data_IF_590836619780
#
_entry.id   IF_590836619780
#
_cell.length_a   1.000
_cell.length_b   1.000
_cell.length_c   1.000
_cell.angle_alpha   90.00
_cell.angle_beta   90.00
_cell.angle_gamma   90.00
#
_symmetry.space_group_name_H-M   'P 1'
#
loop_
_entity.id
_entity.type
_entity.pdbx_description
1 polymer ?
#
# COMPACT_ATOMS: atom_id res chain seq x y z
N UNK A 1 6.38 30.45 -6.58
CA UNK A 1 5.97 29.42 -5.99
C UNK A 1 4.98 28.55 -6.81
N UNK A 2 5.27 27.26 -7.38
CA UNK A 2 4.95 26.09 -8.05
C UNK A 2 3.84 25.94 -7.44
N UNK A 3 2.12 26.21 -8.02
CA UNK A 3 1.64 25.51 -6.57
C UNK A 3 1.71 23.84 -6.92
N UNK A 4 1.80 23.26 -5.93
CA UNK A 4 1.69 22.20 -5.64
C UNK A 4 0.07 20.97 -6.20
N UNK A 5 0.45 21.01 -7.47
CA UNK A 5 -0.91 19.71 -7.98
C UNK A 5 -0.64 18.50 -7.07
N UNK A 6 -2.07 18.80 -6.40
CA UNK A 6 -1.95 17.82 -5.33
C UNK A 6 -3.23 16.28 -6.32
N UNK A 7 -2.47 15.15 -6.83
CA UNK A 7 -2.80 13.70 -7.25
C UNK A 7 -3.98 13.13 -6.42
N UNK A 8 -5.22 12.59 -6.44
CA UNK A 8 -5.88 11.49 -6.03
C UNK A 8 -6.15 10.62 -7.05
N UNK A 9 -6.49 9.50 -6.46
CA UNK A 9 -7.11 8.67 -7.40
C UNK A 9 -8.60 9.02 -8.06
N UNK A 10 -8.09 9.03 -8.88
CA UNK A 10 -9.28 9.60 -10.18
C UNK A 10 -10.71 8.13 -9.88
N UNK A 11 -10.20 6.82 -9.59
CA UNK A 11 -10.89 5.95 -8.77
C UNK A 11 -10.35 5.15 -8.21
N UNK A 12 -11.07 5.02 -7.30
CA UNK A 12 -11.53 4.63 -5.80
C UNK A 12 -12.79 3.59 -5.82
N UNK A 13 -12.46 2.59 -5.86
CA UNK A 13 -13.30 0.92 -5.64
C UNK A 13 -12.89 0.42 -4.53
N UNK A 14 -13.45 -0.12 -3.44
CA UNK A 14 -12.92 -0.46 -2.41
C UNK A 14 -14.44 -1.25 -2.16
N UNK A 15 -14.74 -2.44 -1.86
CA UNK A 15 -15.94 -3.38 -1.11
C UNK A 15 -15.70 -4.72 -2.08
N UNK A 16 -16.68 -5.58 -2.18
CA UNK A 16 -17.13 -6.79 -2.65
C UNK A 16 -16.83 -7.07 -4.06
N UNK A 17 -16.89 -7.78 -4.76
CA UNK A 17 -16.72 -8.15 -6.23
C UNK A 17 -16.22 -6.84 -7.26
N UNK A 18 -15.80 -5.68 -6.45
CA UNK A 18 -15.34 -5.09 -7.45
C UNK A 18 -14.34 -5.53 -8.53
N UNK A 19 -13.59 -6.08 -9.01
CA UNK A 19 -13.03 -6.64 -10.17
C UNK A 19 -13.86 -7.46 -11.18
N UNK A 20 -15.30 -7.52 -10.96
CA UNK A 20 -16.45 -7.65 -12.27
C UNK A 20 -16.78 -6.48 -12.93
N UNK A 21 -15.94 -5.74 -12.44
CA UNK A 21 -16.78 -4.03 -13.23
C UNK A 21 -15.53 -3.23 -13.43
N UNK A 22 -14.56 -3.80 -13.64
CA UNK A 22 -13.05 -3.13 -14.28
C UNK A 22 -13.06 -2.77 -15.37
N UNK A 23 -13.73 -3.36 -16.22
CA UNK A 23 -13.53 -2.81 -17.28
C UNK A 23 -14.53 -1.73 -17.69
N UNK A 24 -15.85 -1.61 -16.95
CA UNK A 24 -16.46 -1.08 -16.75
C UNK A 24 -15.26 0.77 -15.68
N UNK A 25 -14.68 0.16 -14.80
CA UNK A 25 -14.05 1.51 -14.63
C UNK A 25 -13.11 2.12 -15.41
N UNK A 26 -12.14 1.59 -16.53
CA UNK A 26 -10.84 1.86 -17.48
C UNK A 26 -12.02 2.16 -18.60
N UNK A 27 -13.15 1.72 -18.80
CA UNK A 27 -13.59 2.24 -20.13
C UNK A 27 -14.40 3.75 -19.39
N UNK A 28 -15.18 4.30 -18.05
CA UNK A 28 -15.50 5.57 -17.74
C UNK A 28 -14.35 6.62 -17.63
N UNK A 29 -13.14 5.88 -17.75
CA UNK A 29 -11.84 6.94 -17.45
C UNK A 29 -11.61 6.85 -19.21
N UNK A 30 -12.01 6.52 -20.40
CA UNK A 30 -11.54 6.69 -21.94
C UNK A 30 -10.87 6.04 -22.03
N UNK A 31 -10.09 4.54 -20.99
CA UNK A 31 -8.98 4.15 -21.61
C UNK A 31 -9.62 2.80 -22.61
N UNK A 32 -9.13 2.28 -23.77
CA UNK A 32 -9.43 1.01 -24.38
C UNK A 32 -8.31 0.31 -24.40
N UNK A 33 -6.97 0.89 -24.11
CA UNK A 33 -5.82 -0.50 -24.33
C UNK A 33 -5.25 -0.21 -23.02
N UNK A 34 -5.03 -1.75 -22.42
CA UNK A 34 -4.48 -1.94 -20.88
C UNK A 34 -3.33 -3.05 -21.15
N UNK A 35 -2.33 -2.93 -19.99
CA UNK A 35 -1.17 -3.82 -19.82
C UNK A 35 -1.18 -4.52 -18.70
N UNK A 36 -1.38 -5.51 -18.06
CA UNK A 36 -1.87 -6.39 -16.59
C UNK A 36 -0.43 -7.48 -16.45
N UNK A 37 -0.14 -6.63 -15.03
CA UNK A 37 1.02 -7.39 -14.54
C UNK A 37 0.25 -7.96 -12.96
N UNK A 38 0.82 -9.67 -12.96
CA UNK A 38 0.09 -10.05 -12.13
C UNK A 38 1.52 -10.89 -11.06
N UNK A 39 0.97 -10.69 -9.54
CA UNK A 39 1.59 -11.50 -8.96
C UNK A 39 1.80 -12.99 -9.16
N UNK A 40 2.83 -13.80 -8.81
CA UNK A 40 3.16 -15.33 -9.28
C UNK A 40 1.34 -16.13 -8.75
N UNK A 41 1.38 -16.80 -9.74
CA UNK A 41 -0.59 -17.68 -9.04
C UNK A 41 -1.77 -16.66 -9.78
N UNK A 42 -1.53 -15.79 -9.55
CA UNK A 42 -2.90 -14.81 -9.49
C UNK A 42 -3.39 -15.01 -10.97
N UNK A 43 -2.76 -14.86 -12.11
CA UNK A 43 -3.10 -15.12 -13.25
C UNK A 43 -4.12 -16.74 -13.52
N UNK A 44 -3.89 -17.41 -12.61
CA UNK A 44 -4.80 -18.72 -12.45
C UNK A 44 -5.98 -18.57 -11.25
N UNK A 45 -5.47 -17.70 -10.49
CA UNK A 45 -6.69 -17.56 -9.53
C UNK A 45 -7.97 -16.61 -10.17
N UNK A 46 -7.65 -15.45 -10.58
CA UNK A 46 -8.37 -14.24 -10.81
C UNK A 46 -8.60 -13.46 -12.29
N UNK A 47 -7.39 -14.24 -13.53
CA UNK A 47 -7.00 -14.01 -14.72
C UNK A 47 -8.15 -14.06 -15.55
N UNK A 48 -9.30 -15.27 -15.36
CA UNK A 48 -10.67 -15.16 -16.12
C UNK A 48 -11.55 -13.96 -15.78
N UNK A 49 -12.15 -13.75 -14.65
CA UNK A 49 -12.84 -12.42 -14.11
C UNK A 49 -12.04 -11.39 -14.73
N UNK A 50 -11.00 -10.83 -14.81
CA UNK A 50 -10.15 -9.77 -14.87
C UNK A 50 -10.48 -9.51 -16.54
N UNK A 51 -9.78 -10.72 -17.23
CA UNK A 51 -10.20 -10.87 -18.92
C UNK A 51 -11.81 -10.60 -19.24
N UNK A 52 -12.57 -11.12 -18.29
CA UNK A 52 -14.09 -11.17 -19.24
C UNK A 52 -14.83 -9.75 -18.59
N UNK A 53 -14.10 -9.26 -17.49
CA UNK A 53 -14.84 -7.95 -17.32
C UNK A 53 -14.47 -6.76 -18.35
N UNK A 54 -12.64 -7.26 -18.92
CA UNK A 54 -12.36 -6.13 -20.09
C UNK A 54 -12.94 -6.44 -21.04
N UNK A 55 -13.21 -7.49 -21.33
CA UNK A 55 -13.33 -7.99 -22.56
C UNK A 55 -15.25 -7.07 -22.74
N UNK A 56 -15.97 -7.30 -21.65
CA UNK A 56 -17.33 -7.28 -21.67
C UNK A 56 -17.42 -5.83 -21.94
N UNK A 57 -16.22 -4.87 -21.81
CA UNK A 57 -16.67 -3.42 -21.38
C UNK A 57 -15.98 -2.95 -22.74
N UNK A 58 -15.02 -3.57 -23.55
CA UNK A 58 -14.43 -3.25 -25.00
C UNK A 58 -12.74 -3.11 -25.25
N UNK A 59 -12.26 -3.30 -23.55
CA UNK A 59 -11.17 -3.30 -22.95
C UNK A 59 -10.07 -3.77 -24.01
N UNK A 60 -9.43 -3.83 -24.79
CA UNK A 60 -8.60 -4.46 -25.00
C UNK A 60 -6.97 -4.97 -24.53
N UNK A 61 -6.41 -6.40 -23.86
CA UNK A 61 -5.79 -6.49 -23.50
C UNK A 61 -4.32 -6.72 -24.50
N UNK A 62 -3.21 -5.71 -24.63
CA UNK A 62 -2.34 -5.97 -25.16
C UNK A 62 -1.21 -6.41 -24.36
N UNK A 63 -1.17 -6.76 -23.37
CA UNK A 63 -0.13 -7.45 -23.17
C UNK A 63 -0.45 -8.19 -21.62
N UNK A 64 -0.15 -9.47 -21.17
CA UNK A 64 -0.11 -9.65 -19.60
C UNK A 64 0.89 -11.16 -19.06
N UNK A 65 1.37 -10.47 -18.25
CA UNK A 65 2.42 -11.58 -17.21
C UNK A 65 2.14 -11.76 -15.58
N UNK A 66 3.09 -12.41 -14.93
CA UNK A 66 3.37 -12.94 -14.10
C UNK A 66 4.53 -12.03 -13.75
N UNK A 67 4.57 -11.34 -12.89
CA UNK A 67 6.21 -10.87 -12.13
C UNK A 67 6.38 -10.93 -11.24
N UNK A 68 7.88 -11.03 -10.25
CA UNK A 68 7.88 -11.68 -9.23
C UNK A 68 9.68 -10.90 -9.12
N UNK A 69 9.71 -9.96 -9.66
CA UNK A 69 11.06 -9.02 -9.62
C UNK A 69 10.47 -7.55 -8.96
N UNK A 70 11.47 -7.28 -8.41
CA UNK A 70 11.26 -5.84 -8.02
C UNK A 70 12.66 -5.30 -8.10
N UNK A 71 13.48 -6.10 -8.80
CA UNK A 71 14.82 -5.32 -9.15
C UNK A 71 14.79 -4.23 -10.77
N UNK A 72 15.13 -3.01 -10.02
CA UNK A 72 15.56 -1.99 -11.22
C UNK A 72 15.53 -2.14 -12.81
N UNK A 73 16.70 -2.42 -12.76
CA UNK A 73 17.26 -3.23 -14.14
C UNK A 73 15.65 -4.07 -15.07
N UNK A 74 15.64 -5.03 -14.19
CA UNK A 74 14.66 -5.21 -14.45
C UNK A 74 13.10 -5.14 -15.20
N UNK A 75 12.83 -3.77 -14.01
CA UNK A 75 11.43 -3.06 -14.54
C UNK A 75 11.87 -1.82 -15.76
N UNK A 76 13.10 -1.51 -15.70
CA UNK A 76 13.37 -0.82 -17.10
C UNK A 76 13.66 -1.46 -18.04
N UNK A 77 14.08 -2.84 -17.60
CA UNK A 77 13.70 -3.87 -19.40
C UNK A 77 12.20 -3.84 -19.82
N UNK A 78 11.45 -3.98 -18.95
CA UNK A 78 9.75 -4.14 -18.45
C UNK A 78 9.47 -2.84 -19.39
N UNK A 79 9.67 -1.79 -18.87
CA UNK A 79 8.74 -0.56 -19.53
C UNK A 79 9.52 -0.20 -21.01
N UNK A 80 10.31 -0.59 -21.50
CA UNK A 80 11.17 -0.55 -22.51
C UNK A 80 10.19 -1.33 -23.48
N UNK A 81 9.42 -2.63 -23.24
CA UNK A 81 8.96 -3.57 -24.05
C UNK A 81 7.61 -2.99 -24.22
N UNK A 82 7.30 -2.18 -23.22
CA UNK A 82 5.94 -1.65 -23.36
C UNK A 82 5.32 -1.49 -24.51
N UNK A 83 3.95 -1.74 -25.21
CA UNK A 83 3.82 -1.56 -26.53
C UNK A 83 3.29 -0.02 -26.27
N UNK A 84 3.33 0.86 -27.34
CA UNK A 84 3.31 2.03 -27.13
C UNK A 84 1.75 2.20 -27.40
N UNK A 85 1.33 1.49 -28.00
CA UNK A 85 -0.64 1.71 -27.79
C UNK A 85 -1.00 1.95 -26.26
N UNK A 86 -0.18 1.03 -25.54
CA UNK A 86 -0.95 1.19 -23.98
C UNK A 86 -0.94 2.46 -23.63
N UNK A 87 -2.33 2.58 -23.07
CA UNK A 87 -3.06 3.32 -22.15
C UNK A 87 -3.01 3.22 -20.64
N UNK A 88 -2.72 2.08 -20.00
CA UNK A 88 -3.01 2.19 -18.98
C UNK A 88 -2.10 0.95 -18.54
N UNK A 89 -1.34 0.81 -17.66
CA UNK A 89 -0.85 -0.33 -16.59
C UNK A 89 -1.83 -0.23 -15.22
N UNK A 90 -2.47 -1.82 -14.94
CA UNK A 90 -2.82 -2.46 -13.97
C UNK A 90 -2.10 -3.69 -13.27
N UNK A 91 -1.67 -2.97 -12.12
CA UNK A 91 -0.87 -4.06 -11.45
C UNK A 91 -1.68 -4.76 -10.25
N UNK A 92 -1.95 -6.15 -10.37
CA UNK A 92 -2.58 -7.04 -9.59
C UNK A 92 -1.51 -7.73 -8.57
N UNK A 93 -1.86 -7.81 -7.45
CA UNK A 93 -1.44 -8.44 -6.25
C UNK A 93 -0.81 -7.58 -5.03
N UNK A 94 0.47 -8.33 -4.59
CA UNK A 94 0.96 -8.15 -3.55
C UNK A 94 1.93 -6.89 -3.51
N UNK A 95 2.68 -6.27 -2.52
CA UNK A 95 3.57 -5.20 -2.89
C UNK A 95 4.69 -5.42 -3.94
N UNK A 96 5.27 -6.42 -4.29
CA UNK A 96 6.25 -6.93 -5.24
C UNK A 96 5.60 -6.31 -6.41
N UNK A 97 4.44 -6.84 -7.36
CA UNK A 97 4.12 -6.61 -8.43
C UNK A 97 3.15 -4.74 -8.57
N UNK A 98 3.07 -4.66 -7.07
CA UNK A 98 2.10 -3.37 -6.97
C UNK A 98 3.33 -2.07 -7.18
N UNK A 99 4.74 -2.35 -6.57
CA UNK A 99 5.69 -1.68 -6.87
C UNK A 99 6.31 -1.76 -7.86
N UNK A 100 6.66 -2.90 -8.89
CA UNK A 100 6.95 -3.04 -10.15
C UNK A 100 6.20 -2.63 -11.08
N UNK A 101 4.90 -2.86 -11.19
CA UNK A 101 3.68 -2.02 -12.27
C UNK A 101 3.75 -0.48 -12.23
N UNK A 102 3.79 0.09 -10.91
CA UNK A 102 3.65 1.22 -10.57
C UNK A 102 4.93 2.31 -10.97
N UNK A 103 6.07 1.66 -11.05
CA UNK A 103 7.55 2.62 -11.67
C UNK A 103 7.15 2.31 -12.97
N UNK A 104 6.79 0.60 -13.69
CA UNK A 104 7.03 0.37 -15.49
C UNK A 104 5.89 2.11 -15.66
N UNK A 105 5.09 2.10 -14.99
CA UNK A 105 4.22 3.05 -15.68
C UNK A 105 4.52 4.43 -15.57
N UNK A 106 5.17 4.76 -14.61
CA UNK A 106 5.92 6.50 -13.85
C UNK A 106 7.02 6.52 -15.11
N UNK A 107 7.74 5.30 -15.46
CA UNK A 107 8.67 5.65 -16.49
C UNK A 107 8.35 5.45 -17.71
N UNK A 108 6.70 4.84 -18.23
CA UNK A 108 6.45 5.45 -19.39
C UNK A 108 5.48 6.24 -19.54
N UNK A 109 5.21 7.10 -18.58
CA UNK A 109 4.06 8.40 -18.37
C UNK A 109 2.69 7.62 -18.54
N UNK A 110 2.32 6.74 -18.43
CA UNK A 110 1.19 6.10 -18.50
C UNK A 110 0.31 5.93 -17.16
N UNK A 111 -0.88 5.90 -16.90
CA UNK A 111 -1.66 6.10 -15.64
C UNK A 111 -1.19 4.75 -15.39
N UNK A 112 -1.50 4.18 -13.79
CA UNK A 112 -1.57 3.33 -13.37
C UNK A 112 -2.40 3.01 -12.61
N UNK A 113 -3.07 1.21 -12.46
CA UNK A 113 -3.82 1.28 -11.70
C UNK A 113 -3.63 0.16 -10.87
N UNK A 114 -4.28 0.08 -9.35
CA UNK A 114 -3.77 -0.79 -8.51
C UNK A 114 -4.86 -1.31 -8.34
N UNK A 115 -4.82 -2.79 -8.07
CA UNK A 115 -5.41 -4.10 -7.68
C UNK A 115 -4.66 -4.71 -6.40
N UNK A 116 -4.84 -4.51 -4.90
CA UNK A 116 -4.38 -5.30 -4.35
C UNK A 116 -4.97 -6.16 -3.74
N UNK A 117 -3.96 -7.41 -3.86
CA UNK A 117 -4.64 -8.54 -3.52
C UNK A 117 -4.02 -8.77 -1.91
N UNK A 118 -3.96 -8.05 -1.17
CA UNK A 118 -3.46 -8.18 0.64
C UNK A 118 -3.34 -6.62 1.05
N UNK A 119 -4.18 -6.35 2.04
CA UNK A 119 -4.05 -4.87 2.42
C UNK A 119 -2.96 -4.77 3.64
N UNK A 120 -1.54 -5.16 2.97
CA UNK A 120 -0.35 -5.19 3.98
C UNK A 120 0.43 -4.28 4.10
N UNK A 121 0.36 -2.69 3.38
CA UNK A 121 0.86 -1.69 3.81
C UNK A 121 0.57 -0.29 2.97
N UNK A 122 0.37 0.89 3.37
CA UNK A 122 -0.23 2.14 2.14
C UNK A 122 0.57 2.17 0.96
N UNK A 123 1.55 0.99 0.88
CA UNK A 123 2.29 0.99 -1.02
C UNK A 123 1.27 1.13 -2.04
N UNK A 124 0.22 0.14 -1.97
CA UNK A 124 -0.55 0.53 -2.91
C UNK A 124 -0.99 1.88 -3.54
N UNK A 125 -1.21 2.48 -2.48
CA UNK A 125 -1.64 4.60 -2.63
C UNK A 125 -0.27 5.02 -2.75
N UNK A 126 0.76 4.68 -2.26
CA UNK A 126 1.66 6.18 -2.17
C UNK A 126 2.32 6.01 -3.46
N UNK A 127 2.41 7.09 -3.84
CA UNK A 127 3.08 7.81 -4.77
C UNK A 127 5.00 7.19 -4.89
N UNK A 128 5.49 6.46 -4.36
CA UNK A 128 6.41 5.98 -4.03
C UNK A 128 7.02 4.52 -4.22
N UNK A 129 7.99 3.76 -4.81
CA UNK A 129 8.51 2.00 -4.78
C UNK A 129 8.92 1.61 -4.09
N UNK A 130 9.25 0.64 -3.98
CA UNK A 130 9.84 -0.32 -2.72
C UNK A 130 10.93 -1.20 -3.36
N UNK A 131 11.50 -0.66 -4.28
CA UNK A 131 12.55 -1.66 -5.25
C UNK A 131 13.93 -2.18 -4.85
N UNK A 132 14.42 -2.94 -5.46
CA UNK A 132 16.08 -3.54 -5.18
C UNK A 132 16.78 -2.06 -6.36
N UNK A 133 17.67 -1.87 -5.88
CA UNK A 133 18.62 -0.87 -6.60
C UNK A 133 19.74 -1.51 -6.33
N UNK A 134 20.61 -1.89 -6.69
CA UNK A 134 22.32 -2.72 -6.66
C UNK A 134 22.37 -3.35 -5.49
N UNK A 135 21.16 -4.53 -5.32
CA UNK A 135 21.24 -5.24 -3.74
C UNK A 135 20.63 -4.76 -3.09
N UNK A 136 20.21 -3.50 -3.11
CA UNK A 136 19.81 -2.28 -1.28
C UNK A 136 18.25 -2.20 -1.94
N UNK A 137 17.46 -2.74 -0.71
CA UNK A 137 16.26 -2.24 -0.83
C UNK A 137 16.22 -0.70 -0.77
N UNK A 138 14.80 0.04 -1.98
CA UNK A 138 15.57 1.37 -1.77
C UNK A 138 13.47 2.10 -2.07
N UNK A 139 13.66 3.01 -1.22
CA UNK A 139 12.53 3.71 -1.50
C UNK A 139 12.64 4.47 -3.26
N UNK A 140 12.12 4.76 -3.97
CA UNK A 140 12.11 5.13 -5.38
C UNK A 140 10.98 6.06 -5.48
N UNK A 141 10.92 7.55 -5.72
CA UNK A 141 9.87 8.45 -6.25
C UNK A 141 9.43 7.46 -7.76
N UNK A 142 7.89 7.82 -7.81
CA UNK A 142 7.16 7.06 -8.96
C UNK A 142 5.77 7.90 -8.70
N UNK A 143 4.68 7.66 -9.13
CA UNK A 143 3.32 8.84 -9.10
C UNK A 143 2.62 7.32 -8.47
N UNK A 144 1.28 8.26 -8.04
CA UNK A 144 0.46 8.51 -7.71
C UNK A 144 -0.45 7.42 -8.09
N UNK A 145 -1.48 6.37 -7.62
CA UNK A 145 -2.29 5.43 -9.18
C UNK A 145 -3.67 6.38 -9.24
N UNK A 146 -3.43 6.21 -10.21
CA UNK A 146 -4.85 6.65 -11.45
C UNK A 146 -5.92 6.53 -10.70
N UNK A 147 -5.82 4.98 -10.47
CA UNK A 147 -6.97 4.17 -9.77
C UNK A 147 -6.30 3.08 -8.82
N UNK A 148 -7.53 2.51 -7.68
CA UNK A 148 -7.23 1.88 -7.06
C UNK A 148 -8.26 1.06 -6.45
N UNK A 149 -8.81 -0.33 -6.98
CA UNK A 149 -9.56 -0.90 -6.93
C UNK A 149 -9.60 -2.08 -6.14
N UNK A 150 -10.03 -2.28 -4.58
CA UNK A 150 -9.79 -3.04 -3.79
C UNK A 150 -11.08 -4.05 -3.88
N UNK A 151 -10.64 -5.70 -4.17
CA UNK A 151 -12.31 -6.40 -3.18
C UNK A 151 -11.50 -7.33 -2.18
N UNK A 152 -12.83 -6.81 -1.80
CA UNK A 152 -13.13 -7.11 -0.15
C UNK A 152 -12.84 -8.58 -0.17
N UNK A 153 -13.53 -9.63 -0.78
CA UNK A 153 -13.66 -10.59 -0.55
C UNK A 153 -12.49 -11.70 -1.25
N UNK A 154 -11.70 -10.80 -2.15
CA UNK A 154 -10.41 -11.41 -2.23
C UNK A 154 -9.22 -10.98 -1.29
N UNK A 155 -9.35 -9.71 -0.77
CA UNK A 155 -8.47 -9.43 0.76
C UNK A 155 -8.71 -10.01 1.74
N UNK A 156 -9.83 -11.06 1.79
CA UNK A 156 -10.65 -11.97 3.32
C UNK A 156 -9.95 -12.62 2.73
N UNK A 157 -9.75 -13.46 1.42
CA UNK A 157 -9.11 -15.24 1.22
C UNK A 157 -7.31 -15.02 1.37
N UNK A 158 -7.01 -13.63 1.22
CA UNK A 158 -5.85 -13.56 1.75
C UNK A 158 -5.05 -14.38 2.65
N UNK A 159 -3.78 -14.76 3.27
CA UNK A 159 -3.49 -15.09 4.30
C UNK A 159 -3.40 -14.13 5.31
N UNK A 160 -3.79 -14.31 6.85
CA UNK A 160 -3.92 -13.49 7.57
C UNK A 160 -2.68 -12.53 8.14
N UNK A 161 -1.72 -13.06 8.07
CA UNK A 161 -0.65 -12.14 7.78
C UNK A 161 -0.35 -10.81 7.13
N UNK A 162 -0.87 -10.78 5.94
CA UNK A 162 -1.16 -9.21 5.65
C UNK A 162 -1.91 -8.49 5.54
N UNK A 163 -2.97 -9.11 6.58
CA UNK A 163 -3.96 -7.86 7.28
C UNK A 163 -3.27 -7.69 8.49
N UNK A 164 -2.22 -8.16 9.46
CA UNK A 164 -2.01 -7.67 10.27
C UNK A 164 -0.60 -7.22 10.22
N UNK A 165 -0.09 -7.00 8.96
CA UNK A 165 0.79 -6.14 8.50
C UNK A 165 0.32 -4.89 8.43
N UNK A 166 -1.00 -4.56 7.46
CA UNK A 166 -1.72 -3.43 7.10
C UNK A 166 -2.32 -3.05 8.69
N UNK A 167 -2.44 -3.42 9.62
CA UNK A 167 -3.02 -2.77 10.86
C UNK A 167 -1.29 -2.53 11.53
N UNK A 168 -0.58 -3.41 11.48
CA UNK A 168 0.72 -2.11 12.12
C UNK A 168 0.99 -1.13 11.39
N UNK A 169 1.14 -1.06 9.95
CA UNK A 169 1.43 0.27 9.24
C UNK A 169 0.10 1.73 9.05
N UNK A 170 -0.98 0.44 9.56
CA UNK A 170 -1.73 1.92 9.90
C UNK A 170 -1.61 2.25 11.05
N UNK A 171 -1.65 1.59 12.48
CA UNK A 171 -1.26 2.65 13.72
C UNK A 171 -0.14 2.71 13.45
N UNK A 172 0.93 2.97 12.72
CA UNK A 172 2.16 3.61 13.32
C UNK A 172 2.15 5.12 12.81
N UNK A 173 0.60 5.87 12.04
CA UNK A 173 0.35 6.69 11.77
C UNK A 173 0.48 7.49 13.07
N UNK A 174 -0.08 7.12 14.08
CA UNK A 174 -0.04 8.16 15.42
C UNK A 174 1.66 8.18 16.09
N UNK A 175 2.60 7.62 15.85
CA UNK A 175 3.99 7.74 15.78
C UNK A 175 4.54 8.67 15.15
N UNK A 176 3.98 8.39 13.79
CA UNK A 176 4.70 8.93 12.76
C UNK A 176 4.25 10.69 12.67
N UNK A 177 3.45 10.99 13.11
CA UNK A 177 2.18 12.13 13.32
C UNK A 177 3.04 13.07 14.55
N UNK A 178 3.40 12.47 15.68
CA UNK A 178 4.37 13.08 16.73
C UNK A 178 5.86 13.20 16.37
N UNK A 179 6.30 12.31 15.68
CA UNK A 179 7.48 12.81 15.35
C UNK A 179 7.35 13.85 14.44
N UNK A 180 7.00 13.91 13.35
CA UNK A 180 6.33 15.30 12.32
C UNK A 180 6.38 16.47 12.95
N UNK A 181 5.71 16.48 13.93
CA UNK A 181 5.23 17.86 14.95
C UNK A 181 6.24 17.65 15.82
N UNK A 182 6.98 16.94 16.32
CA UNK A 182 8.49 17.37 17.13
C UNK A 182 9.29 17.82 16.35
N UNK A 183 9.68 16.96 14.82
CA UNK A 183 10.28 17.78 14.19
C UNK A 183 10.42 19.49 13.26
N UNK A 184 9.32 19.31 13.51
CA UNK A 184 8.25 20.59 13.00
C UNK A 184 8.72 22.17 14.12
N UNK A 185 8.57 21.73 15.41
CA UNK A 185 7.96 22.38 16.70
C UNK A 185 10.07 22.90 16.76
N UNK A 186 10.90 22.26 16.19
CA UNK A 186 12.16 22.66 16.06
C UNK A 186 12.74 22.97 15.06
N UNK A 187 11.95 23.35 14.09
CA UNK A 187 12.36 23.88 12.71
C UNK A 187 13.41 23.22 11.64
N UNK A 188 13.20 21.33 12.11
CA UNK A 188 13.81 20.66 11.31
C UNK A 188 12.46 20.17 9.71
N UNK A 189 11.54 20.39 10.42
CA UNK A 189 10.64 20.28 8.89
C UNK A 189 9.56 21.20 8.83
N UNK A 190 8.78 21.08 7.66
CA UNK A 190 7.22 21.90 7.70
C UNK A 190 6.38 21.00 7.72
N UNK A 191 5.27 21.07 7.98
CA UNK A 191 4.18 20.51 8.83
C UNK A 191 2.83 21.14 7.30
N UNK A 192 2.32 20.24 6.70
CA UNK A 192 1.11 20.14 5.82
C UNK A 192 0.02 20.16 6.67
N UNK A 193 -0.55 21.31 7.39
CA UNK A 193 -1.89 21.10 7.92
C UNK A 193 -3.39 20.36 7.31
N UNK A 194 -3.40 20.06 5.84
CA UNK A 194 -4.11 19.17 5.07
C UNK A 194 -3.48 17.71 5.36
N UNK A 195 -2.25 17.81 5.18
CA UNK A 195 -1.74 16.09 5.04
C UNK A 195 -1.96 15.45 6.64
N UNK A 196 -1.53 16.68 7.51
CA UNK A 196 -1.89 16.36 9.21
C UNK A 196 -3.54 15.68 9.41
N UNK A 197 -4.26 16.68 8.46
CA UNK A 197 -5.73 16.33 8.59
C UNK A 197 -6.17 14.73 8.17
N UNK A 198 -5.81 14.47 7.14
CA UNK A 198 -5.80 13.44 6.56
C UNK A 198 -5.42 12.33 7.03
N UNK A 199 -4.00 11.97 7.37
CA UNK A 199 -3.35 11.01 8.16
C UNK A 199 -4.13 10.85 9.49
N UNK A 200 -4.42 11.93 10.58
CA UNK A 200 -4.72 11.96 11.17
C UNK A 200 -6.45 11.22 11.07
N UNK A 201 -6.91 11.63 10.48
CA UNK A 201 -8.61 11.01 10.14
C UNK A 201 -8.61 9.39 9.77
N UNK A 202 -7.63 9.03 8.88
CA UNK A 202 -7.26 7.85 8.41
C UNK A 202 -7.44 6.83 9.51
N UNK A 203 -6.19 7.19 10.49
CA UNK A 203 -5.54 6.14 11.61
C UNK A 203 -6.62 6.38 12.54
N UNK A 204 -7.58 7.38 12.71
CA UNK A 204 -8.58 7.78 14.06
C UNK A 204 -10.19 7.05 13.50
N UNK A 205 -10.03 6.68 11.95
CA UNK A 205 -11.29 6.21 11.76
C UNK A 205 -11.09 4.89 11.89
N UNK A 206 -10.03 4.01 11.64
CA UNK A 206 -9.49 2.99 11.52
C UNK A 206 -9.70 2.46 12.75
N UNK A 207 -9.22 3.01 13.69
CA UNK A 207 -8.95 2.30 15.41
C UNK A 207 -10.06 2.79 16.26
N UNK A 208 -11.08 3.42 15.54
CA UNK A 208 -12.72 3.56 16.48
C UNK A 208 -13.85 2.57 15.51
N UNK A 209 -13.56 2.50 14.35
CA UNK A 209 -14.02 1.18 13.76
C UNK A 209 -14.51 0.10 14.45
N UNK A 210 -15.70 -0.16 14.65
CA UNK A 210 -16.29 -1.26 15.78
C UNK A 210 -16.02 -2.96 14.20
N UNK A 211 -15.96 -3.81 15.13
CA UNK A 211 -15.73 -5.28 14.45
C UNK A 211 -15.48 -5.94 15.21
N UNK A 212 -15.65 -7.59 15.19
CA UNK A 212 -16.11 -8.59 16.05
C UNK A 212 -14.60 -9.23 15.29
N UNK A 213 -14.13 -9.55 14.20
CA UNK A 213 -13.17 -10.29 13.83
C UNK A 213 -12.21 -9.37 12.31
N UNK A 214 -10.92 -9.64 12.40
CA UNK A 214 -10.39 -8.88 11.37
C UNK A 214 -10.50 -9.16 10.13
N UNK A 215 -11.87 -10.23 9.88
CA UNK A 215 -12.15 -10.99 8.47
C UNK A 215 -13.49 -9.86 8.29
N UNK A 216 -13.85 -9.05 9.23
CA UNK A 216 -15.19 -8.24 9.33
C UNK A 216 -15.07 -7.42 7.75
N UNK A 217 -16.21 -7.79 6.73
CA UNK A 217 -16.45 -6.57 5.90
C UNK A 217 -16.19 -4.98 5.92
N UNK A 218 -16.62 -4.64 7.16
CA UNK A 218 -16.57 -3.47 7.55
C UNK A 218 -15.02 -2.87 8.07
N UNK A 219 -14.09 -3.73 8.84
CA UNK A 219 -13.22 -3.46 8.85
C UNK A 219 -12.02 -3.20 7.97
N UNK A 220 -12.03 -4.83 7.09
CA UNK A 220 -11.31 -4.65 5.98
C UNK A 220 -11.28 -3.20 5.19
N UNK A 221 -12.61 -3.30 4.50
CA UNK A 221 -13.45 -2.08 4.32
C UNK A 221 -12.47 -0.90 4.89
N UNK A 222 -12.46 -0.30 5.85
CA UNK A 222 -12.16 0.53 6.71
C UNK A 222 -10.65 0.11 6.39
N UNK A 223 -9.86 -0.54 6.78
CA UNK A 223 -8.04 -0.68 6.64
C UNK A 223 -7.77 -0.28 5.69
N UNK A 224 -8.74 -0.55 4.44
CA UNK A 224 -7.90 -0.29 2.75
C UNK A 224 -8.46 0.92 2.71
N UNK A 225 -9.54 1.78 3.35
CA UNK A 225 -9.59 2.97 2.98
C UNK A 225 -9.06 4.04 3.77
N UNK A 226 -8.61 3.43 4.60
CA UNK A 226 -7.38 4.62 5.48
C UNK A 226 -5.74 4.05 5.13
N UNK A 227 -5.52 2.61 4.87
CA UNK A 227 -4.37 2.98 3.35
C UNK A 227 -4.45 3.73 2.90
N UNK A 228 -5.25 3.80 1.87
CA UNK A 228 -5.48 4.61 0.57
C UNK A 228 -5.48 6.26 1.03
N UNK A 229 -5.97 6.86 2.23
CA UNK A 229 -5.71 7.81 2.97
C UNK A 229 -4.70 8.10 3.25
N UNK A 230 -4.29 7.41 4.19
CA UNK A 230 -2.68 7.28 4.19
C UNK A 230 -1.53 7.84 3.14
N UNK A 231 -1.32 7.16 1.93
CA UNK A 231 -0.93 7.01 0.47
C UNK A 231 -1.49 9.15 0.01
N UNK A 232 -2.30 9.43 0.15
CA UNK A 232 -2.71 11.11 -0.14
C UNK A 232 -2.21 11.48 1.24
N UNK A 233 -2.27 11.48 2.17
CA UNK A 233 -1.59 12.22 2.55
C UNK A 233 -0.33 12.08 2.63
N UNK A 234 1.05 11.45 2.19
CA UNK A 234 1.81 11.32 1.56
C UNK A 234 1.81 12.19 0.33
N UNK A 235 1.43 11.88 -0.95
CA UNK A 235 1.04 12.90 -1.75
C UNK A 235 0.88 14.63 -1.78
N UNK A 236 0.07 14.84 -0.82
CA UNK A 236 -0.12 15.97 -0.17
C UNK A 236 1.13 16.57 0.37
N UNK A 237 1.85 16.08 1.19
CA UNK A 237 2.81 16.07 1.66
C UNK A 237 3.86 16.03 1.22
N UNK A 238 4.33 15.78 -0.17
CA UNK A 238 5.39 15.63 -0.79
C UNK A 238 6.77 14.81 -0.14
N UNK A 239 6.21 14.00 0.20
CA UNK A 239 6.98 12.51 1.86
C UNK A 239 6.06 11.88 1.75
N UNK A 240 6.85 11.03 2.33
CA UNK A 240 6.30 9.81 4.00
C UNK A 240 6.62 10.38 5.58
N UNK A 241 6.49 11.46 5.71
CA UNK A 241 6.60 12.17 6.62
C UNK A 241 5.06 11.95 7.66
N UNK A 242 3.83 11.76 7.07
CA UNK A 242 2.78 11.99 7.35
C UNK A 242 2.34 11.04 8.09
N UNK A 243 3.00 9.18 7.83
CA UNK A 243 2.86 8.25 7.89
C UNK A 243 3.93 7.01 8.16
N UNK A 244 5.19 7.66 8.23
CA UNK A 244 6.67 7.31 8.27
C UNK A 244 7.46 8.23 9.48
N UNK A 245 7.88 7.36 10.12
CA UNK A 245 8.46 8.53 11.81
C UNK A 245 9.77 7.11 11.97
N UNK A 246 10.39 7.35 13.18
CA UNK A 246 11.35 6.31 13.92
C UNK A 246 10.78 4.79 13.64
N UNK A 247 9.59 4.68 13.62
CA UNK A 247 9.00 3.19 13.94
C UNK A 247 9.42 2.40 12.83
N UNK A 248 9.49 3.41 11.43
CA UNK A 248 9.44 2.80 10.44
C UNK A 248 11.11 3.07 9.65
N UNK A 249 12.08 3.70 10.48
CA UNK A 249 13.80 3.63 10.67
C UNK A 249 13.89 2.29 11.40
N UNK A 250 13.35 1.99 12.73
CA UNK A 250 13.77 0.89 13.07
C UNK A 250 13.34 -0.32 12.01
N UNK A 251 12.11 -0.88 11.28
CA UNK A 251 12.14 -1.51 10.89
C UNK A 251 12.75 -1.49 9.80
N UNK A 252 13.52 -0.56 8.95
CA UNK A 252 14.07 -0.30 7.89
C UNK A 252 15.85 -0.81 8.56
N UNK A 253 15.76 -0.89 9.76
CA UNK A 253 17.10 -1.29 10.48
C UNK A 253 17.14 -2.60 10.61
N UNK A 254 16.26 -3.26 10.82
CA UNK A 254 15.72 -4.76 10.68
C UNK A 254 15.87 -5.58 9.96
N UNK A 255 14.96 -4.94 8.21
CA UNK A 255 15.18 -5.63 6.82
C UNK A 255 17.16 -5.34 6.83
N UNK A 256 17.80 -5.23 7.68
CA UNK A 256 19.29 -4.91 7.05
C UNK A 256 20.34 -5.83 7.99
N UNK A 257 19.64 -5.69 8.75
CA UNK A 257 20.34 -6.78 10.43
C UNK A 257 19.92 -8.45 10.23
N UNK A 258 18.33 -8.26 9.88
CA UNK A 258 18.10 -10.05 9.88
C UNK A 258 18.02 -10.92 8.59
N UNK A 259 18.37 -11.86 8.59
CA UNK A 259 18.28 -12.69 7.78
C UNK A 259 17.14 -12.89 6.80
N UNK A 260 16.23 -12.93 7.87
CA UNK A 260 15.00 -13.27 7.04
C UNK A 260 13.83 -12.37 8.10
N UNK A 261 13.82 -11.19 7.74
CA UNK A 261 13.08 -9.72 8.93
C UNK A 261 11.56 -11.02 8.07
N UNK A 262 10.71 -9.97 8.95
CA UNK A 262 8.91 -10.30 9.07
C UNK A 262 8.38 -9.03 8.10
N UNK A 263 7.19 -9.62 7.75
CA UNK A 263 6.27 -8.30 6.59
C UNK A 263 6.84 -6.87 7.58
N UNK A 264 6.58 -5.75 6.44
CA UNK A 264 7.23 -4.53 6.87
C UNK A 264 6.27 -4.38 7.87
N UNK A 265 5.06 -3.59 7.61
CA UNK A 265 4.18 -3.81 9.15
C UNK A 265 4.12 -4.26 10.21
N UNK A 266 4.57 -5.81 10.64
CA UNK A 266 4.75 -6.34 11.27
C UNK A 266 5.75 -5.63 12.35
N UNK A 267 6.84 -5.32 11.55
CA UNK A 267 8.14 -4.72 12.06
C UNK A 267 7.40 -3.04 12.59
N UNK A 268 7.23 -2.86 11.65
CA UNK A 268 6.83 -1.31 12.30
C UNK A 268 5.21 -1.38 13.47
N UNK A 269 4.68 -2.20 13.13
CA UNK A 269 3.72 -2.08 14.57
C UNK A 269 4.46 -2.56 16.00
N UNK A 270 5.12 -3.61 15.47
CA UNK A 270 6.11 -3.65 16.92
C UNK A 270 6.79 -2.36 17.48
N UNK A 271 7.15 -1.88 16.29
CA UNK A 271 8.32 -0.68 16.45
C UNK A 271 7.48 0.49 16.99
N UNK A 272 6.13 0.87 16.61
CA UNK A 272 5.44 1.79 17.31
C UNK A 272 5.11 1.79 18.44
N UNK A 273 4.78 0.79 18.82
CA UNK A 273 4.48 0.51 20.19
C UNK A 273 5.47 0.84 20.71
N UNK A 274 6.65 0.21 20.54
CA UNK A 274 7.80 0.71 21.34
C UNK A 274 7.98 2.56 21.43
N UNK A 275 7.98 3.34 19.89
CA UNK A 275 7.95 4.22 19.89
C UNK A 275 7.27 5.62 20.43
N UNK A 276 6.01 5.08 20.83
CA UNK A 276 4.53 5.20 21.36
C UNK A 276 5.52 5.19 23.21
N UNK A 277 5.70 4.44 23.76
CA UNK A 277 6.23 4.72 24.74
C UNK A 277 7.56 5.36 25.09
N UNK A 278 8.40 5.58 23.89
CA UNK A 278 9.28 6.27 24.31
C UNK A 278 9.02 8.02 24.25
N UNK A 279 7.60 8.04 23.26
CA UNK A 279 7.26 9.53 23.07
C UNK A 279 6.14 9.65 24.27
N UNK A 280 5.77 8.31 25.19
CA UNK A 280 5.38 8.90 26.10
C UNK A 280 3.36 9.38 24.86
N UNK A 281 3.53 8.91 24.44
CA UNK A 281 2.10 9.34 23.45
C UNK A 281 1.76 8.15 23.06
N UNK A 282 0.07 8.49 23.53
CA UNK A 282 -0.58 7.57 23.12
C UNK A 282 -0.31 5.87 23.39
N UNK A 283 1.03 5.34 23.70
CA UNK A 283 0.74 3.66 24.25
C UNK A 283 -0.46 2.86 24.82
N UNK A 284 -1.16 3.42 25.30
CA UNK A 284 -2.36 3.12 25.91
C UNK A 284 -3.40 2.14 24.92
N UNK A 285 -3.73 3.37 24.14
CA UNK A 285 -4.48 3.52 22.72
C UNK A 285 -3.83 2.47 21.87
N UNK A 286 -2.81 2.74 21.60
CA UNK A 286 -1.86 1.61 20.87
C UNK A 286 -2.21 0.32 20.96
N UNK A 287 -1.74 0.07 22.46
CA UNK A 287 -2.09 -1.69 22.77
C UNK A 287 -2.78 -2.10 22.75
N UNK A 288 -4.04 -1.13 23.35
CA UNK A 288 -6.23 -1.13 22.54
C UNK A 288 -5.88 -1.90 21.42
N UNK A 289 -5.59 -1.20 20.59
CA UNK A 289 -6.00 -2.10 19.16
C UNK A 289 -5.07 -3.33 18.76
N UNK A 290 -3.90 -3.29 18.96
CA UNK A 290 -3.19 -4.79 19.08
C UNK A 290 -3.93 -5.65 19.93
N UNK A 291 -4.13 -5.33 20.99
CA UNK A 291 -4.91 -6.67 21.55
C UNK A 291 -6.22 -6.73 21.38
N UNK A 292 -7.02 -6.15 20.60
CA UNK A 292 -8.42 -6.16 20.36
C UNK A 292 -8.44 -6.90 18.75
N UNK A 293 -7.16 -6.39 17.69
CA UNK A 293 -7.06 -7.23 16.71
C UNK A 293 -6.64 -8.17 16.56
N UNK A 294 -6.00 -8.55 17.82
CA UNK A 294 -4.86 -10.12 18.51
C UNK A 294 -3.37 -9.93 17.88
N UNK A 295 -3.29 -8.70 17.35
CA UNK A 295 -2.17 -8.79 16.67
C UNK A 295 -0.79 -9.24 17.40
N UNK A 296 -0.91 -8.99 18.76
CA UNK A 296 0.32 -9.63 19.63
C UNK A 296 0.35 -10.95 19.18
N UNK A 297 -0.85 -11.53 19.74
CA UNK A 297 -0.91 -13.09 19.38
C UNK A 297 -0.29 -13.79 18.17
N UNK A 298 -0.63 -13.19 17.34
CA UNK A 298 0.07 -13.52 15.68
C UNK A 298 1.71 -12.99 16.61
N UNK A 299 2.41 -11.96 16.45
CA UNK A 299 4.02 -11.35 16.66
C UNK A 299 4.26 -12.38 17.31
N UNK A 300 3.48 -13.47 19.11
CA UNK A 300 4.18 -14.26 19.34
C UNK A 300 4.43 -15.07 18.75
N UNK A 301 3.96 -15.84 18.31
CA UNK A 301 3.95 -17.21 17.31
C UNK A 301 5.13 -16.45 16.27
N UNK A 302 4.77 -15.55 15.28
CA UNK A 302 5.80 -15.35 14.83
C UNK A 302 7.24 -15.08 15.25
N UNK A 303 7.80 -14.51 15.71
CA UNK A 303 8.60 -14.37 16.68
C UNK A 303 9.22 -15.59 16.81
N UNK A 304 8.83 -16.62 17.72
CA UNK A 304 9.15 -17.92 18.36
C UNK A 304 9.77 -18.77 17.28
N UNK A 305 9.29 -18.94 16.35
CA UNK A 305 9.40 -19.55 15.00
C UNK A 305 10.71 -19.06 14.71
N UNK A 306 11.49 -18.10 14.99
CA UNK A 306 12.59 -17.78 14.43
C UNK A 306 13.90 -17.55 15.55
N UNK A 307 13.59 -18.36 16.68
CA UNK A 307 14.86 -18.45 17.34
C UNK A 307 14.63 -20.49 17.57
N UNK A 308 14.07 -21.17 17.00
CA UNK A 308 14.31 -22.54 16.79
C UNK A 308 14.84 -22.52 15.38
#
# INVERSE_FOLDING_TARGET
MAGSHISIPTILKVGKNTLENLGSYLKSSGFKNAVLYFGNGLISMFGNEIMDSLKKDGITVLDYMELDTTKIEDIINLAFNIDSKAQVIVGIGGGKVIDTAKYAAYLRKLPYVSIPTSASSDGFSSASASLLVNGRRTSVPAKMAYGIVADTEILKSAPEKFIFSGIGDMVSKITALYDWNFEAERGYSEMNDFAVMIAKKAVNSFVRTPFETIHDDLFLRELVDSLAMSGIANEIAGGSTPTSGSEHLISHSLDKMLEHPQLHGIQVGVATYLMSRVQNHRYIRVNAIFEKTRFWDYVAVSYTHLTL
#
